data_IF_382114723677
#
_entry.id   IF_382114723677
#
_cell.length_a   1.000
_cell.length_b   1.000
_cell.length_c   1.000
_cell.angle_alpha   90.00
_cell.angle_beta   90.00
_cell.angle_gamma   90.00
#
_symmetry.space_group_name_H-M   'P 1'
#
loop_
_entity.id
_entity.type
_entity.pdbx_description
1 polymer ?
#
# COMPACT_ATOMS: atom_id res chain seq x y z
N UNK A 1 21.91 5.70 21.72
CA UNK A 1 21.06 5.93 22.03
C UNK A 1 20.41 6.60 20.47
N UNK A 2 20.41 7.93 19.87
CA UNK A 2 19.86 8.50 18.66
C UNK A 2 19.58 7.30 17.52
N UNK A 3 20.62 6.23 17.10
CA UNK A 3 20.31 5.91 16.37
C UNK A 3 19.87 4.38 16.52
N UNK A 4 19.48 3.96 17.51
CA UNK A 4 18.57 2.81 17.80
C UNK A 4 17.16 3.31 17.79
N UNK A 5 17.10 4.53 18.40
CA UNK A 5 15.59 5.21 18.12
C UNK A 5 14.99 5.51 17.08
N UNK A 6 16.28 5.78 15.60
CA UNK A 6 15.86 5.72 14.58
C UNK A 6 15.26 4.55 13.55
N UNK A 7 16.42 3.96 14.32
CA UNK A 7 15.53 2.53 13.84
C UNK A 7 14.76 1.60 14.40
N UNK A 8 14.10 1.68 15.40
CA UNK A 8 12.59 2.13 16.35
C UNK A 8 11.75 2.80 15.43
N UNK A 9 12.13 3.99 15.14
CA UNK A 9 10.62 4.30 14.59
C UNK A 9 10.80 4.25 12.92
N UNK A 10 11.76 3.72 12.38
CA UNK A 10 11.53 3.51 10.83
C UNK A 10 10.44 2.14 11.01
N UNK A 11 11.18 1.16 11.65
CA UNK A 11 10.57 0.15 12.23
C UNK A 11 8.99 0.02 12.28
N UNK A 12 8.62 0.85 13.40
CA UNK A 12 6.99 1.29 13.62
C UNK A 12 6.27 2.13 12.37
N UNK A 13 6.91 2.64 11.83
CA UNK A 13 6.44 3.66 10.60
C UNK A 13 6.33 2.59 9.51
N UNK A 14 7.67 1.89 9.38
CA UNK A 14 7.39 0.70 8.08
C UNK A 14 5.99 -0.51 8.90
N UNK A 15 5.68 -0.68 9.56
CA UNK A 15 4.86 -1.91 10.29
C UNK A 15 3.27 -0.93 10.05
N UNK A 16 3.10 0.50 10.31
CA UNK A 16 2.16 1.01 10.05
C UNK A 16 1.87 0.99 8.63
N UNK A 17 2.80 1.11 7.73
CA UNK A 17 2.32 1.29 6.51
C UNK A 17 1.91 -0.08 5.98
N UNK A 18 2.59 -1.24 6.15
CA UNK A 18 2.11 -2.64 5.85
C UNK A 18 0.66 -2.56 6.55
N UNK A 19 0.26 -2.24 7.92
CA UNK A 19 -1.21 -2.70 8.46
C UNK A 19 -2.23 -1.67 7.63
N UNK A 20 -1.89 -0.55 7.23
CA UNK A 20 -2.52 0.14 6.47
C UNK A 20 -2.87 -0.52 4.60
N UNK A 21 -1.85 -1.25 4.31
CA UNK A 21 -2.03 -1.68 2.91
C UNK A 21 -2.50 -3.08 2.98
N UNK A 22 -2.63 -3.76 4.50
CA UNK A 22 -3.36 -4.80 4.76
C UNK A 22 -4.64 -4.95 5.00
N UNK A 23 -4.52 -3.53 5.81
CA UNK A 23 -6.21 -3.34 6.04
C UNK A 23 -7.66 -3.51 5.17
N UNK A 24 -8.29 -4.40 5.72
CA UNK A 24 -9.69 -4.86 5.01
C UNK A 24 -10.93 -3.61 4.98
N UNK A 25 -11.05 -3.05 4.07
CA UNK A 25 -11.90 -1.90 3.53
C UNK A 25 -13.14 -2.15 3.77
N UNK A 26 -13.54 -3.72 3.50
CA UNK A 26 -14.92 -4.17 3.36
C UNK A 26 -15.55 -3.20 4.94
N UNK A 27 -16.81 -2.83 4.44
CA UNK A 27 -17.55 -2.52 5.46
C UNK A 27 -17.97 -0.66 5.87
N UNK A 28 -16.73 0.22 5.36
CA UNK A 28 -16.94 1.63 5.09
C UNK A 28 -17.81 1.90 4.98
N UNK A 29 -18.32 1.59 3.69
CA UNK A 29 -20.09 2.35 2.96
C UNK A 29 -21.34 1.67 3.84
N UNK A 30 -21.24 1.18 4.32
CA UNK A 30 -23.03 0.62 4.96
C UNK A 30 -23.21 2.01 6.18
N UNK A 31 -22.28 3.26 6.84
CA UNK A 31 -23.01 3.90 7.77
C UNK A 31 -23.37 5.36 6.58
N UNK A 32 -23.15 5.97 5.50
CA UNK A 32 -23.65 7.13 4.79
C UNK A 32 -24.72 6.96 4.02
N UNK A 33 -25.74 6.66 4.53
CA UNK A 33 -27.06 6.97 3.68
C UNK A 33 -27.33 5.51 2.95
N UNK A 34 -27.79 4.62 3.33
CA UNK A 34 -29.61 4.30 2.18
C UNK A 34 -29.13 3.84 1.05
N UNK A 35 -28.62 2.56 1.16
CA UNK A 35 -29.01 2.08 -0.38
C UNK A 35 -28.75 0.62 -0.24
N UNK A 36 -29.50 -0.33 -0.64
CA UNK A 36 -29.69 -1.72 -0.78
C UNK A 36 -28.44 -2.56 -1.50
N UNK A 37 -27.65 -1.94 -1.22
CA UNK A 37 -26.72 -2.61 -1.93
C UNK A 37 -26.45 -4.58 -1.94
N UNK A 38 -27.07 -4.96 -3.48
CA UNK A 38 -26.96 -6.21 -3.37
C UNK A 38 -25.34 -7.43 -2.54
N UNK A 39 -25.13 -8.35 -2.43
CA UNK A 39 -24.48 -8.79 -1.87
C UNK A 39 -23.08 -9.12 -2.57
N UNK A 40 -23.29 -8.59 -4.06
CA UNK A 40 -22.17 -9.02 -4.98
C UNK A 40 -21.75 -7.80 -5.24
N UNK A 41 -21.52 -6.82 -4.68
CA UNK A 41 -20.92 -5.42 -4.77
C UNK A 41 -20.20 -4.81 -3.55
N UNK A 42 -19.70 -5.66 -2.48
CA UNK A 42 -18.67 -4.96 -1.58
C UNK A 42 -17.54 -5.32 -2.27
N UNK A 43 -17.37 -4.34 -3.04
CA UNK A 43 -15.95 -3.80 -3.80
C UNK A 43 -15.39 -3.02 -2.28
N UNK A 44 -13.77 -4.05 -2.70
CA UNK A 44 -12.99 -3.48 -1.70
C UNK A 44 -12.48 -2.15 -1.60
N UNK A 45 -12.85 -0.94 -0.86
CA UNK A 45 -12.64 0.53 -1.01
C UNK A 45 -11.12 0.68 -0.97
N UNK A 46 -10.08 0.21 -1.50
CA UNK A 46 -8.71 1.19 -1.51
C UNK A 46 -9.08 2.62 -1.39
N UNK A 47 -8.11 3.83 -0.31
CA UNK A 47 -8.86 5.06 -0.10
C UNK A 47 -8.09 5.70 -1.57
N UNK A 48 -9.27 6.31 -2.13
CA UNK A 48 -9.15 7.02 -3.55
C UNK A 48 -7.83 8.20 -3.33
N UNK A 49 -7.49 8.50 -1.97
CA UNK A 49 -6.41 9.15 -1.95
C UNK A 49 -4.90 8.86 -2.17
N UNK A 50 -4.74 7.38 -2.51
CA UNK A 50 -3.75 6.46 -2.58
C UNK A 50 -3.57 6.47 -4.07
N UNK A 51 -4.45 6.50 -4.94
CA UNK A 51 -4.53 6.43 -6.50
C UNK A 51 -3.36 7.57 -6.60
N UNK A 52 -3.25 8.89 -6.78
CA UNK A 52 -1.70 8.93 -7.22
C UNK A 52 -0.95 9.26 -7.22
N UNK A 53 -0.54 8.65 -5.69
CA UNK A 53 0.54 8.42 -5.23
C UNK A 53 1.08 6.35 -5.53
N UNK A 54 0.09 5.93 -5.99
CA UNK A 54 -0.11 4.32 -6.95
C UNK A 54 0.93 4.92 -8.30
N UNK A 55 0.17 5.57 -9.20
CA UNK A 55 0.50 6.36 -10.56
C UNK A 55 2.05 6.81 -10.50
N UNK A 56 1.76 7.81 -9.79
CA UNK A 56 3.22 8.58 -9.44
C UNK A 56 4.65 7.40 -9.28
N UNK A 57 4.24 6.47 -8.54
CA UNK A 57 5.33 5.65 -8.27
C UNK A 57 5.95 5.99 -7.01
N UNK A 58 5.64 6.80 -6.46
CA UNK A 58 5.99 7.19 -4.77
C UNK A 58 5.95 6.23 -3.71
N UNK A 59 4.96 5.37 -3.67
CA UNK A 59 4.54 3.97 -2.60
C UNK A 59 6.08 3.39 -2.79
N UNK A 60 5.32 2.99 -4.54
CA UNK A 60 6.41 1.80 -4.25
C UNK A 60 8.01 2.37 -4.23
N UNK A 61 8.62 3.45 -4.65
CA UNK A 61 9.72 4.44 -4.58
C UNK A 61 9.95 4.08 -3.12
N UNK A 62 9.14 4.49 -1.96
CA UNK A 62 9.47 4.39 -1.05
C UNK A 62 9.88 3.32 -0.32
N UNK A 63 8.61 1.81 -0.78
CA UNK A 63 9.08 0.62 -0.10
C UNK A 63 10.49 -0.03 -0.53
N UNK A 64 10.90 0.74 -1.83
CA UNK A 64 12.28 0.67 -2.16
C UNK A 64 13.56 0.64 -1.79
N UNK A 65 13.28 2.28 -1.32
CA UNK A 65 14.37 2.88 -0.41
C UNK A 65 14.40 2.69 0.95
N UNK A 66 13.38 1.85 1.42
CA UNK A 66 13.34 0.96 2.66
C UNK A 66 14.32 -0.02 2.60
N UNK A 67 13.51 -1.08 1.26
CA UNK A 67 14.35 -2.54 1.05
C UNK A 67 15.87 -2.21 0.98
N UNK A 68 16.43 -1.29 -0.18
CA UNK A 68 17.93 -0.83 -0.24
C UNK A 68 18.52 -0.76 1.00
N UNK A 69 18.46 0.23 1.90
CA UNK A 69 18.40 1.40 2.97
C UNK A 69 18.88 0.14 4.19
N UNK A 70 18.62 -1.02 3.99
CA UNK A 70 17.66 -1.54 5.35
C UNK A 70 18.42 -3.02 4.56
N UNK A 71 18.50 -3.30 3.57
CA UNK A 71 18.99 -4.58 2.78
C UNK A 71 19.57 -6.21 3.98
N UNK A 72 20.41 -5.50 5.20
CA UNK A 72 20.92 -6.18 6.38
C UNK A 72 20.22 -6.38 7.78
N UNK A 73 18.76 -5.83 7.69
CA UNK A 73 18.38 -5.70 9.04
C UNK A 73 17.02 -6.48 8.63
N UNK A 74 16.48 -6.96 10.03
CA UNK A 74 14.99 -7.56 10.24
C UNK A 74 13.58 -6.93 9.82
N UNK A 75 14.22 -6.04 8.81
CA UNK A 75 13.06 -4.81 8.42
C UNK A 75 12.72 -5.26 7.16
N UNK A 76 13.85 -5.96 6.35
CA UNK A 76 13.40 -6.56 5.03
C UNK A 76 12.17 -6.97 4.80
N UNK A 77 11.93 -8.13 5.43
CA UNK A 77 10.61 -8.76 5.26
C UNK A 77 9.18 -7.91 5.08
N UNK A 78 9.23 -6.67 6.33
CA UNK A 78 8.10 -6.52 6.10
C UNK A 78 8.21 -4.75 5.10
N UNK A 79 9.53 -4.39 4.59
CA UNK A 79 9.28 -3.52 3.29
C UNK A 79 8.83 -4.72 1.70
N UNK A 80 9.05 -5.50 1.71
CA UNK A 80 8.77 -6.85 0.78
C UNK A 80 7.46 -7.25 0.64
N UNK A 81 6.74 -7.28 2.03
CA UNK A 81 5.16 -7.65 2.36
C UNK A 81 4.67 -6.28 1.84
N UNK A 82 5.26 -5.24 2.43
CA UNK A 82 3.97 -3.80 1.40
C UNK A 82 4.29 -3.68 0.11
N UNK A 83 5.33 -4.00 -0.51
CA UNK A 83 5.23 -4.34 -1.94
C UNK A 83 4.36 -5.15 -2.51
N UNK A 84 4.50 -6.46 -2.19
CA UNK A 84 3.47 -7.49 -2.32
C UNK A 84 1.89 -7.09 -2.76
N UNK A 85 1.61 -6.35 -1.06
CA UNK A 85 0.41 -5.94 -1.08
C UNK A 85 -0.25 -4.35 -2.12
N UNK A 86 1.13 -3.81 -2.56
CA UNK A 86 0.84 -2.61 -3.14
C UNK A 86 0.79 -3.32 -4.77
N UNK A 87 1.44 -4.26 -4.95
CA UNK A 87 1.44 -5.05 -6.78
C UNK A 87 -0.47 -5.80 -6.56
N UNK A 88 -0.45 -5.52 -5.47
CA UNK A 88 -2.26 -6.33 -5.49
C UNK A 88 -3.51 -5.64 -5.96
N UNK A 89 -2.89 -4.10 -5.95
CA UNK A 89 -3.41 -3.15 -6.04
C UNK A 89 -4.66 -3.66 -7.12
N UNK A 90 -5.69 -3.86 -6.64
CA UNK A 90 -6.91 -3.98 -7.46
C UNK A 90 -7.51 -3.29 -8.66
N UNK A 91 -8.00 -3.61 -9.88
CA UNK A 91 -8.27 -3.44 -11.24
C UNK A 91 -9.46 -2.51 -10.82
N UNK A 92 -10.11 -2.17 -10.00
CA UNK A 92 -11.00 -1.03 -9.60
C UNK A 92 -10.76 0.19 -9.01
N UNK A 93 -9.24 0.58 -8.82
CA UNK A 93 -8.39 1.69 -8.71
C UNK A 93 -7.83 1.98 -10.00
N UNK A 94 -7.75 1.24 -10.79
CA UNK A 94 -6.53 2.06 -12.14
C UNK A 94 -7.27 1.49 -13.17
N UNK A 95 -6.96 2.60 -13.72
CA UNK A 95 -7.32 2.18 -15.19
C UNK A 95 -6.33 1.19 -16.62
N UNK A 96 -6.84 0.83 -17.59
CA UNK A 96 -5.90 -0.14 -18.58
C UNK A 96 -4.11 0.52 -18.60
N UNK A 97 -4.44 1.75 -18.82
CA UNK A 97 -3.09 2.55 -18.86
C UNK A 97 -2.51 2.99 -17.82
N UNK A 98 -2.77 3.27 -16.54
CA UNK A 98 -2.41 3.58 -15.46
C UNK A 98 -1.72 2.35 -14.99
N UNK A 99 -2.49 0.64 -15.31
CA UNK A 99 -2.20 -0.15 -15.00
C UNK A 99 -0.60 -0.69 -15.91
N UNK A 100 -0.36 0.00 -16.70
CA UNK A 100 0.98 -0.53 -17.13
C UNK A 100 2.48 0.43 -16.97
N UNK A 101 1.50 1.76 -16.84
CA UNK A 101 2.68 2.18 -15.70
C UNK A 101 2.92 1.90 -14.23
N UNK A 102 2.05 1.52 -13.46
CA UNK A 102 2.64 0.98 -12.45
C UNK A 102 3.10 -0.37 -12.81
N UNK A 103 2.92 -1.28 -13.52
CA UNK A 103 3.86 -2.18 -13.68
C UNK A 103 5.45 -1.68 -14.04
N UNK A 104 5.54 -0.88 -14.99
CA UNK A 104 6.72 -0.25 -15.00
C UNK A 104 7.77 0.05 -13.91
N UNK A 105 6.94 0.86 -13.12
CA UNK A 105 7.34 1.12 -11.89
C UNK A 105 8.11 0.00 -11.25
N UNK A 106 7.44 -1.45 -11.07
CA UNK A 106 8.11 -3.16 -10.40
C UNK A 106 9.38 -3.45 -10.71
N UNK A 107 9.32 -2.87 -12.30
CA UNK A 107 9.95 -3.41 -12.90
C UNK A 107 11.64 -2.72 -13.28
N UNK A 108 11.74 -1.68 -12.24
CA UNK A 108 13.04 -0.45 -12.27
C UNK A 108 13.62 -0.38 -10.97
#
# INVERSE_FOLDING_TARGET
QLQGDYYLVVEKLLSLGLACLTYDYLGTGSSIHDVDISDENQTLQVPLAWHDHIVDGSFYQLFFSYYFLFSNTLLVPVAISCLVQLSSVRRSLLNTNERLVVLNHMTH
#
